data_IF_814347511808
#
_entry.id   IF_814347511808
#
_cell.length_a   1.000
_cell.length_b   1.000
_cell.length_c   1.000
_cell.angle_alpha   90.00
_cell.angle_beta   90.00
_cell.angle_gamma   90.00
#
_symmetry.space_group_name_H-M   'P 1'
#
loop_
_entity.id
_entity.type
_entity.pdbx_description
1 polymer ?
#
# COMPACT_ATOMS: atom_id res chain seq x y z
N UNK A 1 -20.43 3.47 7.26
CA UNK A 1 -20.75 3.32 5.28
C UNK A 1 -19.81 2.84 4.88
N UNK A 2 -19.58 2.31 4.19
CA UNK A 2 -18.64 0.97 3.10
C UNK A 2 -17.90 1.96 2.58
N UNK A 3 -16.61 1.79 2.70
CA UNK A 3 -15.89 2.33 1.71
C UNK A 3 -15.24 1.67 0.22
N UNK A 4 -15.83 2.38 -0.68
CA UNK A 4 -15.28 1.65 -1.93
C UNK A 4 -13.92 2.07 -2.66
N UNK A 5 -13.59 0.83 -3.30
CA UNK A 5 -12.28 0.55 -3.63
C UNK A 5 -13.20 0.76 -5.04
N UNK A 6 -12.05 2.14 -5.83
CA UNK A 6 -11.94 2.55 -7.32
C UNK A 6 -11.20 2.33 -7.93
N UNK A 7 -9.66 1.60 -7.33
CA UNK A 7 -8.64 1.51 -8.10
C UNK A 7 -7.78 0.31 -7.61
N UNK A 8 -7.53 -0.30 -8.22
CA UNK A 8 -6.07 -1.34 -7.84
C UNK A 8 -5.02 -1.21 -9.06
N UNK A 9 -3.46 -1.14 -8.02
CA UNK A 9 -2.51 -1.16 -9.11
C UNK A 9 -1.73 -2.25 -8.27
N UNK A 10 -1.58 -3.00 -8.77
CA UNK A 10 -0.20 -4.36 -8.40
C UNK A 10 0.84 -4.11 -9.44
N UNK A 11 1.90 -4.77 -8.53
CA UNK A 11 3.58 -4.68 -9.29
C UNK A 11 3.09 -5.88 -10.02
N UNK A 12 3.56 -5.73 -11.16
CA UNK A 12 3.63 -7.06 -12.46
C UNK A 12 4.54 -8.07 -12.02
N UNK A 13 4.41 -9.02 -11.20
CA UNK A 13 5.55 -9.46 -10.81
C UNK A 13 5.20 -10.80 -10.17
N UNK A 14 5.49 -12.12 -10.70
CA UNK A 14 5.02 -13.19 -10.64
C UNK A 14 6.08 -14.36 -9.68
N UNK A 15 7.10 -13.29 -9.25
CA UNK A 15 8.38 -13.59 -8.14
C UNK A 15 7.86 -12.83 -6.84
N UNK A 16 8.77 -13.23 -6.01
CA UNK A 16 8.59 -12.83 -4.69
C UNK A 16 9.03 -11.42 -4.57
N UNK A 17 7.95 -10.17 -4.58
CA UNK A 17 8.21 -8.74 -4.18
C UNK A 17 6.76 -8.29 -5.12
N UNK A 18 5.83 -8.07 -3.82
CA UNK A 18 4.49 -7.59 -4.83
C UNK A 18 4.51 -6.46 -3.99
N UNK A 19 4.15 -5.20 -4.35
CA UNK A 19 3.18 -4.36 -3.12
C UNK A 19 1.87 -3.81 -4.13
N UNK A 20 0.91 -3.25 -3.41
CA UNK A 20 -0.33 -3.15 -3.88
C UNK A 20 -0.89 -2.13 -3.42
N UNK A 21 -1.07 -0.66 -4.60
CA UNK A 21 -2.18 0.51 -3.60
C UNK A 21 -3.65 0.35 -3.83
N UNK A 22 -3.96 0.38 -3.47
CA UNK A 22 -5.95 0.66 -3.60
C UNK A 22 -6.34 2.04 -3.08
N UNK A 23 -6.70 2.78 -4.24
CA UNK A 23 -7.29 3.85 -4.18
C UNK A 23 -8.77 3.28 -3.51
N UNK A 24 -9.36 4.44 -2.37
CA UNK A 24 -10.51 4.52 -2.02
C UNK A 24 -11.50 5.75 -2.65
N UNK A 25 -12.65 5.61 -2.94
CA UNK A 25 -13.71 6.69 -3.46
C UNK A 25 -13.79 8.16 -2.59
N UNK A 26 -13.31 7.86 -1.81
CA UNK A 26 -12.99 9.26 -1.03
C UNK A 26 -12.01 10.47 -1.15
N UNK A 27 -10.88 9.48 -1.54
CA UNK A 27 -9.24 9.65 -2.13
C UNK A 27 -8.38 9.37 -1.53
N UNK A 28 -8.80 8.86 -0.43
CA UNK A 28 -7.39 7.88 0.66
C UNK A 28 -7.04 6.94 -0.11
N UNK A 29 -5.69 6.41 0.36
CA UNK A 29 -4.58 5.46 -0.60
C UNK A 29 -3.97 4.53 0.16
N UNK A 30 -4.14 3.38 0.23
CA UNK A 30 -4.23 2.08 1.19
C UNK A 30 -2.69 1.24 0.55
N UNK A 31 -2.02 0.80 1.83
CA UNK A 31 -0.77 0.11 0.92
C UNK A 31 -0.47 -0.84 2.16
N UNK A 32 0.13 -2.09 1.01
CA UNK A 32 0.61 -3.54 1.59
C UNK A 32 1.19 -4.32 1.13
N UNK A 33 1.70 -5.50 1.81
CA UNK A 33 2.75 -6.27 1.15
C UNK A 33 3.88 -5.95 1.13
N UNK A 34 5.11 -6.50 0.45
CA UNK A 34 6.38 -5.88 0.34
C UNK A 34 6.59 -4.33 0.41
N UNK A 35 7.79 -4.10 1.66
CA UNK A 35 7.90 -3.12 1.69
C UNK A 35 9.42 -2.72 2.05
N UNK A 36 10.10 -3.66 2.03
CA UNK A 36 11.24 -3.50 2.23
C UNK A 36 12.38 -2.45 1.68
N UNK A 37 11.94 -2.13 0.63
CA UNK A 37 12.51 -0.91 0.06
C UNK A 37 12.05 0.41 0.09
N UNK A 38 11.39 0.74 1.30
CA UNK A 38 10.51 1.83 0.86
C UNK A 38 9.11 1.75 0.38
N UNK A 39 8.95 1.41 -0.87
CA UNK A 39 7.77 1.07 -1.93
C UNK A 39 6.59 1.56 -0.87
N UNK A 40 6.09 1.56 0.58
CA UNK A 40 4.76 1.58 1.06
C UNK A 40 4.93 3.18 1.60
N UNK A 41 5.83 3.61 0.95
CA UNK A 41 5.47 4.86 1.49
C UNK A 41 5.63 4.88 2.83
N UNK A 42 5.14 4.26 3.83
CA UNK A 42 5.69 4.57 5.31
C UNK A 42 6.39 3.38 6.00
N UNK A 43 6.78 4.08 7.05
CA UNK A 43 8.02 2.68 8.18
C UNK A 43 7.28 2.12 8.16
N UNK A 44 8.33 0.77 8.14
CA UNK A 44 8.00 -0.49 8.76
C UNK A 44 9.09 -0.67 10.08
N UNK A 45 8.43 -1.55 10.95
CA UNK A 45 8.62 -2.17 12.24
C UNK A 45 10.04 -2.64 11.69
N UNK A 46 11.52 -2.11 12.53
CA UNK A 46 12.59 -2.51 12.10
C UNK A 46 12.70 -4.14 11.52
N UNK A 47 12.22 -4.66 11.96
CA UNK A 47 12.40 -6.29 11.84
C UNK A 47 11.68 -6.64 10.71
N UNK A 48 10.71 -6.00 9.73
CA UNK A 48 9.70 -6.32 9.49
C UNK A 48 9.65 -6.23 7.81
N UNK A 49 9.81 -7.00 6.86
CA UNK A 49 9.82 -6.75 5.30
C UNK A 49 8.71 -6.73 4.47
N UNK A 50 7.46 -6.64 5.47
CA UNK A 50 6.00 -6.51 4.42
C UNK A 50 4.86 -6.24 5.59
N UNK A 51 3.63 -5.71 5.35
CA UNK A 51 2.44 -5.34 5.86
C UNK A 51 1.24 -5.61 5.01
N UNK A 52 1.19 -7.05 6.13
CA UNK A 52 0.00 -7.92 5.93
C UNK A 52 -1.33 -7.65 5.64
N UNK A 53 -1.53 -6.17 5.98
CA UNK A 53 -2.81 -5.59 6.30
C UNK A 53 -2.62 -4.50 5.43
N UNK A 54 -3.74 -3.95 5.00
CA UNK A 54 -4.23 -2.79 4.05
C UNK A 54 -3.79 -1.17 5.07
N UNK A 55 -2.57 -0.59 4.99
CA UNK A 55 -2.73 0.87 6.00
C UNK A 55 -2.88 2.08 4.92
N UNK A 56 -3.58 2.86 5.86
CA UNK A 56 -3.43 4.00 4.97
C UNK A 56 -2.49 5.00 4.63
N UNK A 57 -2.10 5.17 3.82
CA UNK A 57 -0.71 6.31 3.42
C UNK A 57 -1.32 7.83 3.03
N UNK A 58 -0.98 8.50 4.47
CA UNK A 58 -1.17 9.83 4.09
C UNK A 58 -0.37 10.31 3.28
N UNK A 59 -0.70 11.27 1.92
CA UNK A 59 -0.07 11.70 1.03
C UNK A 59 -0.38 13.41 1.01
N UNK A 60 1.17 14.13 1.26
CA UNK A 60 1.30 15.32 1.04
C UNK A 60 1.12 15.89 -0.35
N UNK A 61 0.36 16.61 -0.79
CA UNK A 61 0.76 16.55 -2.28
C UNK A 61 1.05 18.42 -2.68
N UNK A 62 1.51 19.19 -1.30
CA UNK A 62 1.39 20.03 -1.34
C UNK A 62 3.01 20.96 -1.39
#
# INVERSE_FOLDING_TARGET
>A
MNEKVVQVSLTNSIYWNVHTFALIESGKVYDFDVGDKGQLGTELVAQDSERGTPEWVEIDLS
#
